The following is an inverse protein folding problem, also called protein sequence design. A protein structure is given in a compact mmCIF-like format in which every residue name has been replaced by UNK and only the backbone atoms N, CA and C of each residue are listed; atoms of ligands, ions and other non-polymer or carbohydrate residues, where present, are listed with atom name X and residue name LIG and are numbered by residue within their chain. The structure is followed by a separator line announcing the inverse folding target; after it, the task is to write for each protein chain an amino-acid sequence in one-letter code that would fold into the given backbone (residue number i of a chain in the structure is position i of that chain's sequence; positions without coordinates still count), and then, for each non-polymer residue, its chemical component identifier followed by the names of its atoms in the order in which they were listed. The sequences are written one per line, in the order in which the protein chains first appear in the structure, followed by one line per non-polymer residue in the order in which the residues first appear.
data_IF_910355571403
#
_entry.id   IF_910355571403
#
_cell.length_a   1.000
_cell.length_b   1.000
_cell.length_c   1.000
_cell.angle_alpha   90.00
_cell.angle_beta   90.00
_cell.angle_gamma   90.00
#
_symmetry.space_group_name_H-M   'P 1'
#
loop_
_entity.id
_entity.type
_entity.pdbx_description
1 polymer ?
#
# COMPACT_ATOMS: atom_id res chain seq x y z
N UNK A 1 -34.57 13.88 23.10
CA UNK A 1 -33.70 12.66 22.75
C UNK A 1 -33.41 13.59 21.61
N UNK A 2 -32.15 14.38 21.55
CA UNK A 2 -31.87 14.64 19.82
C UNK A 2 -30.57 13.58 19.45
N UNK A 3 -30.94 13.69 18.27
CA UNK A 3 -30.03 13.11 17.29
C UNK A 3 -28.79 14.13 16.71
N UNK A 4 -27.16 13.50 17.09
CA UNK A 4 -26.33 14.44 16.37
C UNK A 4 -26.16 14.44 15.21
N UNK A 5 -25.93 15.07 14.53
CA UNK A 5 -25.50 15.28 12.88
C UNK A 5 -24.52 14.33 12.36
N UNK A 6 -24.20 13.51 11.99
CA UNK A 6 -22.99 12.70 11.30
C UNK A 6 -22.43 13.69 10.71
N UNK A 7 -21.31 14.15 11.12
CA UNK A 7 -20.65 14.76 10.04
C UNK A 7 -19.84 14.28 9.01
N UNK A 8 -20.47 14.07 7.55
CA UNK A 8 -19.75 13.44 6.82
C UNK A 8 -18.51 14.27 6.14
N UNK A 9 -17.56 13.85 6.19
CA UNK A 9 -15.89 14.53 5.60
C UNK A 9 -16.33 14.32 4.47
N UNK A 10 -16.91 15.33 3.50
CA UNK A 10 -16.89 15.71 2.28
C UNK A 10 -15.03 14.85 1.35
N UNK A 11 -14.77 14.59 0.49
CA UNK A 11 -13.69 14.00 -0.20
C UNK A 11 -13.07 14.56 -0.55
N UNK A 12 -11.82 15.63 0.07
CA UNK A 12 -11.29 16.84 -0.76
C UNK A 12 -10.83 16.59 -2.03
N UNK A 13 -11.43 17.72 -2.96
CA UNK A 13 -11.51 17.81 -4.30
C UNK A 13 -9.64 17.85 -4.85
N UNK A 14 -9.95 16.32 -5.32
CA UNK A 14 -8.52 15.96 -5.76
C UNK A 14 -8.80 16.44 -7.07
N UNK A 15 -7.72 16.86 -7.89
CA UNK A 15 -8.47 17.12 -9.25
C UNK A 15 -8.65 15.76 -10.05
N UNK A 16 -9.68 15.24 -10.51
CA UNK A 16 -10.06 13.76 -11.41
C UNK A 16 -9.95 14.25 -12.57
N UNK A 17 -8.73 13.24 -12.74
CA UNK A 17 -8.06 13.00 -14.21
C UNK A 17 -8.22 11.94 -14.42
N UNK A 18 -9.87 11.30 -14.86
CA UNK A 18 -9.75 9.82 -15.61
C UNK A 18 -8.46 9.75 -16.87
N UNK A 19 -8.19 8.52 -16.50
CA UNK A 19 -7.39 7.46 -17.26
C UNK A 19 -7.42 7.65 -18.81
N UNK A 20 -8.90 7.62 -18.87
CA UNK A 20 -10.13 7.79 -19.98
C UNK A 20 -9.32 8.47 -21.30
N UNK A 21 -9.59 9.76 -20.23
CA UNK A 21 -9.35 10.97 -21.08
C UNK A 21 -8.24 11.08 -21.76
N UNK A 22 -7.07 10.42 -21.09
CA UNK A 22 -5.61 10.75 -21.78
C UNK A 22 -5.10 9.01 -22.08
N UNK A 23 -5.66 8.01 -22.10
CA UNK A 23 -5.23 6.52 -22.55
C UNK A 23 -6.49 6.42 -23.40
N UNK A 24 -5.67 6.09 -24.98
CA UNK A 24 -7.21 5.43 -25.67
C UNK A 24 -6.68 4.04 -25.76
N UNK A 25 -7.69 2.82 -25.31
CA UNK A 25 -7.64 1.75 -25.53
C UNK A 25 -7.79 1.21 -27.06
N UNK A 26 -8.14 1.78 -28.09
CA UNK A 26 -8.51 1.47 -29.30
C UNK A 26 -7.31 1.00 -29.90
N UNK A 27 -6.12 0.74 -29.34
CA UNK A 27 -4.77 0.41 -29.88
C UNK A 27 -4.88 -1.26 -29.18
N UNK A 28 -5.50 -1.23 -28.16
CA UNK A 28 -5.01 -2.05 -27.63
C UNK A 28 -5.91 -3.56 -28.44
N UNK A 29 -5.17 -4.70 -28.40
CA UNK A 29 -5.89 -6.30 -28.93
C UNK A 29 -7.09 -6.39 -27.80
N UNK A 30 -8.19 -6.92 -28.55
CA UNK A 30 -9.20 -7.37 -27.59
C UNK A 30 -9.12 -8.00 -26.13
N UNK A 31 -7.95 -8.86 -26.06
CA UNK A 31 -7.89 -9.84 -24.92
C UNK A 31 -7.11 -8.51 -23.71
N UNK A 32 -6.71 -7.88 -24.52
CA UNK A 32 -6.01 -6.73 -23.50
C UNK A 32 -6.80 -5.54 -22.64
N UNK A 33 -7.72 -5.15 -23.83
CA UNK A 33 -9.08 -4.84 -23.48
C UNK A 33 -9.93 -5.23 -22.25
N UNK A 34 -9.98 -6.52 -22.90
CA UNK A 34 -10.84 -6.89 -21.80
C UNK A 34 -9.86 -7.14 -19.73
N UNK A 35 -9.24 -7.69 -19.94
CA UNK A 35 -7.76 -7.63 -19.16
C UNK A 35 -7.76 -6.33 -18.29
N UNK A 36 -7.65 -4.82 -19.44
CA UNK A 36 -8.33 -3.82 -18.52
C UNK A 36 -9.67 -3.27 -17.85
N UNK A 37 -10.49 -4.07 -18.38
CA UNK A 37 -11.51 -3.64 -18.19
C UNK A 37 -12.20 -4.60 -16.83
N UNK A 38 -11.59 -5.57 -17.20
CA UNK A 38 -11.71 -6.65 -15.04
C UNK A 38 -10.72 -6.30 -14.10
N UNK A 39 -10.01 -5.47 -14.54
CA UNK A 39 -9.28 -4.81 -13.10
C UNK A 39 -9.55 -3.56 -13.06
N UNK A 40 -10.34 -2.75 -13.72
CA UNK A 40 -10.87 -1.51 -13.30
C UNK A 40 -12.32 -1.74 -12.80
N UNK A 41 -13.05 -2.64 -13.29
CA UNK A 41 -14.42 -2.69 -12.86
C UNK A 41 -14.42 -3.35 -10.85
N UNK A 42 -13.40 -4.05 -10.81
CA UNK A 42 -13.42 -4.23 -9.10
C UNK A 42 -12.95 -3.06 -8.37
N UNK A 43 -13.82 -2.65 -7.17
CA UNK A 43 -13.71 -2.01 -6.54
C UNK A 43 -12.37 -2.22 -5.19
N UNK A 44 -11.25 -1.72 -5.01
CA UNK A 44 -10.54 -2.12 -4.11
C UNK A 44 -10.59 -1.54 -2.74
N UNK A 45 -11.19 -1.84 -1.71
CA UNK A 45 -11.50 -1.53 -0.34
C UNK A 45 -10.50 -0.85 0.32
N UNK A 46 -10.29 0.41 0.70
CA UNK A 46 -9.49 1.21 1.50
C UNK A 46 -9.88 1.26 2.97
N UNK A 47 -11.26 0.92 3.66
CA UNK A 47 -11.57 1.12 4.88
C UNK A 47 -11.71 -0.04 5.83
N UNK A 48 -10.66 -0.28 6.74
CA UNK A 48 -11.29 -1.91 8.04
C UNK A 48 -12.64 -1.63 7.76
N UNK A 49 -14.06 -0.78 8.27
CA UNK A 49 -14.92 -1.26 8.46
C UNK A 49 -15.74 -1.39 7.35
N UNK A 50 -15.48 -1.53 6.43
CA UNK A 50 -15.91 -2.53 5.12
C UNK A 50 -15.47 -3.45 4.65
N UNK A 51 -14.41 -3.32 4.81
CA UNK A 51 -13.45 -4.88 4.40
C UNK A 51 -13.78 -6.02 5.70
N UNK A 52 -13.70 -5.59 7.06
CA UNK A 52 -14.26 -6.59 7.68
C UNK A 52 -15.43 -7.42 7.87
N UNK A 53 -16.33 -7.14 7.07
CA UNK A 53 -17.92 -7.66 6.91
C UNK A 53 -17.93 -8.40 5.36
N UNK A 54 -16.93 -8.41 4.54
CA UNK A 54 -16.17 -9.53 3.40
C UNK A 54 -15.73 -10.79 4.09
N UNK A 55 -16.17 -11.95 3.96
CA UNK A 55 -15.09 -13.24 4.46
C UNK A 55 -14.04 -13.38 3.83
N UNK A 56 -13.79 -12.74 2.30
CA UNK A 56 -12.89 -13.01 1.81
C UNK A 56 -11.11 -12.04 2.65
N UNK A 57 -11.54 -10.75 2.77
CA UNK A 57 -11.22 -10.03 3.03
C UNK A 57 -10.80 -10.58 4.84
N UNK A 58 -11.15 -10.65 5.67
CA UNK A 58 -11.48 -11.29 7.11
C UNK A 58 -10.12 -12.80 6.86
N UNK A 59 -10.48 -13.78 5.83
CA UNK A 59 -9.54 -15.00 6.01
C UNK A 59 -7.90 -14.05 5.22
N UNK A 60 -7.93 -13.20 4.33
CA UNK A 60 -6.42 -12.54 3.56
C UNK A 60 -6.20 -11.86 4.92
N UNK A 61 -6.62 -11.01 5.97
CA UNK A 61 -6.10 -10.93 7.20
C UNK A 61 -5.85 -11.35 7.81
N UNK A 62 -7.00 -12.60 8.24
CA UNK A 62 -6.04 -13.90 9.14
C UNK A 62 -4.65 -14.38 8.86
N UNK A 63 -4.61 -14.86 7.36
CA UNK A 63 -3.31 -15.21 6.81
C UNK A 63 -2.15 -14.49 7.41
N UNK A 64 -2.56 -13.48 6.96
CA UNK A 64 -1.42 -12.24 7.43
C UNK A 64 -1.16 -12.22 9.12
N UNK A 65 -2.00 -12.24 9.79
CA UNK A 65 -1.53 -12.08 11.08
C UNK A 65 -0.93 -13.27 11.12
N UNK A 66 -1.68 -14.62 10.82
CA UNK A 66 -0.60 -16.19 10.98
C UNK A 66 0.25 -16.08 10.67
N UNK A 67 1.16 -15.20 9.17
CA UNK A 67 2.16 -15.25 8.96
C UNK A 67 3.38 -14.73 9.72
N UNK A 68 2.96 -13.25 10.57
CA UNK A 68 3.76 -12.41 11.19
C UNK A 68 4.13 -13.43 12.07
N UNK A 69 2.71 -13.98 12.93
CA UNK A 69 2.99 -14.50 14.26
C UNK A 69 4.22 -15.90 13.85
N UNK A 70 4.07 -17.02 12.88
CA UNK A 70 4.90 -17.66 12.71
C UNK A 70 6.21 -17.08 12.31
N UNK A 71 6.11 -16.20 12.07
CA UNK A 71 7.83 -15.52 11.38
C UNK A 71 8.36 -14.93 12.57
N UNK A 72 7.85 -14.55 13.76
CA UNK A 72 8.03 -14.11 15.43
C UNK A 72 8.33 -12.49 15.02
N UNK A 73 7.75 -11.95 14.06
CA UNK A 73 7.80 -10.66 13.79
C UNK A 73 7.47 -9.96 15.18
N UNK A 74 6.91 -10.13 15.89
CA UNK A 74 6.53 -9.29 16.59
C UNK A 74 6.34 -10.40 18.37
N UNK A 75 6.38 -9.09 19.26
CA UNK A 75 6.15 -10.02 20.89
C UNK A 75 5.35 -9.49 21.80
N UNK A 76 4.46 -9.71 22.25
CA UNK A 76 3.52 -9.52 23.09
C UNK A 76 5.24 -8.49 23.94
N UNK A 77 4.66 -7.05 24.37
CA UNK A 77 5.31 -6.84 25.42
C UNK A 77 4.53 -5.43 26.55
N UNK A 78 4.72 -5.29 27.68
CA UNK A 78 4.48 -4.10 28.48
C UNK A 78 4.66 -2.96 27.76
N UNK A 79 3.88 -1.99 27.81
CA UNK A 79 3.78 -0.29 27.24
C UNK A 79 4.61 0.23 28.19
N UNK A 80 5.62 1.05 28.22
CA UNK A 80 6.20 1.62 29.46
C UNK A 80 5.14 2.93 29.68
N UNK A 81 5.60 3.35 31.39
CA UNK A 81 4.64 4.79 31.67
C UNK A 81 4.36 6.14 30.90
N UNK A 82 3.13 6.30 30.15
CA UNK A 82 3.21 7.80 29.43
C UNK A 82 3.72 7.82 28.01
N UNK A 83 4.02 6.40 27.21
CA UNK A 83 4.26 6.57 26.04
C UNK A 83 2.91 6.11 25.14
N UNK A 84 2.93 6.29 24.05
CA UNK A 84 1.58 5.73 23.02
C UNK A 84 2.23 4.98 21.88
N UNK A 85 1.24 3.88 22.02
CA UNK A 85 2.13 2.98 20.62
C UNK A 85 2.17 3.63 19.10
N UNK A 86 2.99 3.13 18.49
CA UNK A 86 2.81 3.38 16.95
C UNK A 86 1.39 3.00 16.70
N UNK A 87 0.67 3.56 15.39
CA UNK A 87 -0.43 2.93 15.13
C UNK A 87 -0.15 2.23 13.51
N UNK A 88 -1.00 1.28 13.86
CA UNK A 88 -0.92 0.12 12.11
C UNK A 88 -2.08 0.62 11.48
N UNK A 89 -1.90 0.33 10.35
CA UNK A 89 -3.02 0.31 9.07
C UNK A 89 -3.03 -0.88 8.76
N UNK A 90 -4.18 -1.23 8.18
CA UNK A 90 -4.19 -2.48 7.04
C UNK A 90 -4.25 -2.08 5.46
N UNK A 91 -3.25 -2.29 4.51
CA UNK A 91 -3.52 -1.89 2.98
C UNK A 91 -3.93 -3.65 2.57
N UNK A 92 -5.16 -2.97 1.60
CA UNK A 92 -5.40 -3.91 0.84
C UNK A 92 -5.49 -4.53 -0.68
N UNK A 93 -5.26 -5.14 -1.28
CA UNK A 93 -4.59 -5.29 -2.53
C UNK A 93 -5.72 -6.76 -3.34
N UNK A 94 -5.93 -6.38 -4.57
CA UNK A 94 -6.90 -7.46 -5.64
C UNK A 94 -5.82 -7.80 -6.43
N UNK A 95 -5.45 -9.27 -6.41
CA UNK A 95 -4.47 -9.90 -7.11
C UNK A 95 -5.40 -10.63 -8.60
N UNK A 96 -4.99 -10.33 -9.75
CA UNK A 96 -5.43 -10.43 -10.66
C UNK A 96 -4.44 -11.75 -11.45
N UNK A 97 -5.21 -12.71 -12.09
CA UNK A 97 -4.41 -13.96 -13.34
C UNK A 97 -4.04 -13.02 -14.36
N UNK A 98 -3.62 -13.44 -15.40
CA UNK A 98 -3.50 -13.03 -16.09
C UNK A 98 -4.39 -12.88 -17.86
N UNK A 99 -5.94 -13.56 -17.17
CA UNK A 99 -7.19 -13.57 -17.70
C UNK A 99 -7.98 -12.31 -17.37
N UNK A 100 -7.41 -11.37 -16.57
CA UNK A 100 -7.92 -10.57 -15.64
C UNK A 100 -8.94 -10.60 -14.53
N UNK A 101 -9.21 -11.97 -14.22
CA UNK A 101 -9.77 -13.05 -13.03
C UNK A 101 -9.47 -12.49 -11.77
N UNK A 102 -10.27 -12.54 -10.57
CA UNK A 102 -9.37 -12.47 -9.39
C UNK A 102 -8.30 -13.82 -9.17
N UNK A 103 -7.43 -13.40 -8.48
CA UNK A 103 -6.51 -14.80 -8.13
C UNK A 103 -6.78 -15.26 -6.75
N UNK A 104 -6.14 -13.73 -5.66
CA UNK A 104 -6.21 -13.81 -4.72
C UNK A 104 -6.72 -12.40 -3.92
N UNK A 105 -7.12 -12.32 -2.69
CA UNK A 105 -7.44 -10.69 -1.69
C UNK A 105 -5.73 -11.42 -0.92
N UNK A 106 -5.28 -9.78 -1.07
CA UNK A 106 -3.79 -9.66 -0.51
C UNK A 106 -4.20 -8.55 0.69
N UNK A 107 -4.24 -9.19 2.04
CA UNK A 107 -3.90 -8.02 3.45
C UNK A 107 -2.81 -7.91 3.94
N UNK A 108 -2.14 -6.28 4.06
CA UNK A 108 -0.78 -6.64 4.56
C UNK A 108 -1.08 -5.55 6.12
N UNK A 109 -0.48 -5.70 7.13
CA UNK A 109 -0.58 -4.88 8.67
C UNK A 109 0.97 -4.25 8.13
N UNK A 110 0.81 -3.15 7.96
CA UNK A 110 1.97 -1.84 8.38
C UNK A 110 1.96 -0.92 8.95
N UNK A 111 3.08 -0.92 9.58
CA UNK A 111 3.24 0.19 10.88
C UNK A 111 3.14 1.91 10.27
N UNK A 112 2.87 2.67 11.18
CA UNK A 112 2.92 3.78 10.49
C UNK A 112 4.34 4.65 11.08
N UNK A 113 5.28 3.90 10.56
CA UNK A 113 6.63 4.53 10.36
C UNK A 113 7.03 5.63 10.15
N UNK A 114 6.08 6.45 10.09
CA UNK A 114 6.30 8.21 9.56
C UNK A 114 6.10 8.75 10.80
N UNK A 115 4.75 8.24 12.42
CA UNK A 115 5.02 8.97 13.31
C UNK A 115 5.94 8.21 14.18
N UNK A 116 7.25 7.62 14.13
CA UNK A 116 7.92 7.21 14.67
C UNK A 116 9.41 8.28 15.28
N UNK A 117 9.71 8.43 16.51
CA UNK A 117 10.72 9.37 16.55
C UNK A 117 11.68 8.56 17.23
N UNK A 118 13.00 9.50 16.97
CA UNK A 118 14.33 8.96 16.49
C UNK A 118 14.67 8.92 18.34
N UNK A 119 15.43 8.27 18.90
CA UNK A 119 15.90 8.50 19.98
C UNK A 119 14.91 7.75 20.96
N UNK A 120 13.19 7.34 20.53
CA UNK A 120 12.37 6.74 21.36
C UNK A 120 12.03 5.63 20.87
N UNK A 121 11.65 5.55 19.67
CA UNK A 121 10.75 4.48 18.84
C UNK A 121 12.39 3.48 18.06
N UNK A 122 12.80 4.21 18.00
CA UNK A 122 14.45 3.64 16.98
C UNK A 122 15.54 4.13 17.46
N UNK A 123 16.63 3.74 17.62
CA UNK A 123 18.23 4.02 18.12
C UNK A 123 18.73 4.47 16.31
N UNK A 124 18.89 3.89 15.59
CA UNK A 124 19.19 3.51 14.39
C UNK A 124 18.02 3.16 13.08
N UNK A 125 17.92 4.05 12.03
CA UNK A 125 17.86 4.07 10.87
C UNK A 125 19.04 3.36 10.18
N UNK A 126 17.88 2.09 9.38
CA UNK A 126 18.52 1.53 7.97
C UNK A 126 18.94 2.75 7.02
N UNK A 127 19.78 2.52 6.63
CA UNK A 127 20.48 3.64 5.26
C UNK A 127 18.95 3.89 4.17
N UNK A 128 18.91 4.62 3.55
CA UNK A 128 17.67 4.58 2.56
C UNK A 128 18.48 3.52 1.51
N UNK A 129 17.77 2.87 1.39
CA UNK A 129 18.02 1.71 0.54
C UNK A 129 17.47 2.95 -1.17
N UNK A 130 18.94 2.92 -1.76
CA UNK A 130 18.97 3.91 -2.90
C UNK A 130 17.95 3.19 -4.09
N UNK A 131 16.95 3.40 -4.73
CA UNK A 131 15.94 2.23 -6.13
C UNK A 131 17.50 2.29 -6.68
N UNK A 132 17.73 0.84 -7.02
CA UNK A 132 18.62 0.23 -7.89
C UNK A 132 18.55 1.18 -9.43
N UNK A 133 17.47 1.55 -9.98
CA UNK A 133 17.42 2.58 -11.29
C UNK A 133 18.31 3.63 -10.97
N UNK A 134 18.46 4.19 -9.85
CA UNK A 134 18.72 5.33 -9.36
C UNK A 134 20.31 5.00 -9.15
N UNK A 135 21.01 3.97 -8.73
CA UNK A 135 22.03 3.61 -8.55
C UNK A 135 22.84 3.33 -10.04
N UNK A 136 21.71 2.76 -11.03
CA UNK A 136 22.23 2.59 -12.76
C UNK A 136 22.41 3.49 -13.10
N UNK A 137 21.49 4.79 -12.97
CA UNK A 137 21.99 6.18 -13.43
C UNK A 137 22.94 6.71 -12.95
N UNK A 138 23.41 7.22 -11.88
CA UNK A 138 24.58 7.63 -11.60
C UNK A 138 25.66 7.37 -12.46
N UNK A 139 26.35 6.29 -12.85
CA UNK A 139 27.40 5.91 -13.23
C UNK A 139 27.44 6.35 -15.06
N UNK A 140 25.93 6.45 -15.39
CA UNK A 140 25.64 6.53 -16.56
C UNK A 140 25.74 8.23 -17.22
N UNK A 141 24.90 8.94 -15.67
CA UNK A 141 25.31 10.29 -15.86
C UNK A 141 27.25 10.66 -15.48
N UNK A 142 27.40 9.86 -14.58
CA UNK A 142 29.10 10.32 -14.55
C UNK A 142 29.91 10.22 -15.57
N UNK A 143 29.21 9.24 -16.63
CA UNK A 143 30.24 9.05 -18.00
C UNK A 143 29.85 9.79 -18.60
N UNK A 144 29.13 10.14 -19.03
CA UNK A 144 28.19 11.24 -20.17
C UNK A 144 28.99 12.83 -19.76
N UNK A 145 29.14 12.88 -18.11
CA UNK A 145 29.98 14.69 -17.83
C UNK A 145 31.49 14.05 -17.90
N UNK A 146 31.96 12.99 -18.00
CA UNK A 146 33.50 12.56 -18.18
C UNK A 146 33.70 12.92 -16.78
N UNK A 147 32.92 12.39 -15.48
CA UNK A 147 33.15 12.46 -14.51
C UNK A 147 34.25 11.12 -14.16
N UNK A 148 35.63 11.23 -13.86
CA UNK A 148 36.61 9.95 -13.05
C UNK A 148 35.57 9.11 -12.09
N UNK A 149 35.19 8.10 -11.85
CA UNK A 149 34.41 7.46 -11.40
C UNK A 149 35.71 6.79 -10.51
N UNK A 150 36.15 7.62 -9.47
CA UNK A 150 37.47 6.64 -8.82
C UNK A 150 37.05 5.81 -7.47
#
# INVERSE_FOLDING_TARGET
MSASPFIQSLPKKGTFHPLQNFLSYSKLSATHRHFCNSISSVLELTIYAQTVLDPKWKDAMAIEIAALEANNTWSLTSLPAHEKPIGCKWVYKIKHKADGSIEWYKARLIAKGFTQREGLDYLETFSLVAKMVSVKALPVVAAVKGCCLS
#
